data_IF_008825779033
#
_entry.id   IF_008825779033
#
_cell.length_a   1.000
_cell.length_b   1.000
_cell.length_c   1.000
_cell.angle_alpha   90.00
_cell.angle_beta   90.00
_cell.angle_gamma   90.00
#
_symmetry.space_group_name_H-M   'P 1'
#
loop_
_entity.id
_entity.type
_entity.pdbx_description
1 polymer ?
#
# COMPACT_ATOMS: atom_id res chain seq x y z
N UNK A 1 -44.40 16.81 17.12
CA UNK A 1 -43.90 15.59 16.94
C UNK A 1 -42.30 15.54 17.63
N UNK A 2 -42.39 15.19 18.91
CA UNK A 2 -41.25 14.65 19.33
C UNK A 2 -41.21 13.47 20.14
N UNK A 3 -40.95 12.49 18.51
CA UNK A 3 -40.84 11.07 18.69
C UNK A 3 -39.61 10.57 18.04
N UNK A 4 -37.74 10.90 17.97
CA UNK A 4 -37.04 10.32 17.41
C UNK A 4 -35.79 10.53 17.83
N UNK A 5 -35.48 11.74 19.25
CA UNK A 5 -34.34 11.97 19.61
C UNK A 5 -33.75 10.82 20.57
N UNK A 6 -34.71 10.02 20.82
CA UNK A 6 -34.05 9.00 22.18
C UNK A 6 -33.42 7.79 21.75
N UNK A 7 -33.63 7.53 20.85
CA UNK A 7 -33.08 6.15 20.58
C UNK A 7 -31.28 5.90 19.25
N UNK A 8 -30.94 7.03 19.49
CA UNK A 8 -29.49 6.60 19.66
C UNK A 8 -28.72 6.82 20.41
N UNK A 9 -28.66 5.66 20.97
CA UNK A 9 -27.27 5.10 22.10
C UNK A 9 -26.84 3.82 21.12
N UNK A 10 -25.85 5.12 20.07
CA UNK A 10 -25.37 3.89 19.42
C UNK A 10 -23.91 3.87 20.49
N UNK A 11 -23.85 2.83 20.78
CA UNK A 11 -23.24 1.93 21.54
C UNK A 11 -21.79 2.01 21.07
N UNK A 12 -20.83 3.04 21.25
CA UNK A 12 -19.62 3.56 20.96
C UNK A 12 -18.77 2.33 21.49
N UNK A 13 -18.48 1.32 20.44
CA UNK A 13 -17.32 -0.13 20.74
C UNK A 13 -15.86 0.57 20.56
N UNK A 14 -14.97 -0.03 21.36
CA UNK A 14 -13.69 0.05 21.26
C UNK A 14 -13.44 -1.10 20.69
N UNK A 15 -12.52 -0.73 19.43
CA UNK A 15 -12.12 -1.54 18.64
C UNK A 15 -10.66 -1.51 18.73
N UNK A 16 -10.21 -2.81 18.89
CA UNK A 16 -8.32 -3.01 18.89
C UNK A 16 -8.07 -3.28 17.52
N UNK A 17 -6.48 -3.06 17.45
CA UNK A 17 -5.97 -3.42 16.38
C UNK A 17 -4.90 -3.72 16.86
N UNK A 18 -3.65 -4.85 16.74
CA UNK A 18 -2.02 -4.79 16.98
C UNK A 18 -1.64 -5.46 15.38
N UNK A 19 -0.44 -5.33 15.71
CA UNK A 19 0.17 -5.72 14.94
C UNK A 19 1.96 -5.62 15.27
N UNK A 20 2.41 -7.30 14.71
CA UNK A 20 4.07 -7.54 15.30
C UNK A 20 4.56 -8.34 13.87
N UNK A 21 5.89 -7.93 14.21
CA UNK A 21 6.89 -8.52 13.39
C UNK A 21 7.30 -9.53 13.56
N UNK A 22 7.10 -9.92 15.20
CA UNK A 22 7.87 -10.75 16.51
C UNK A 22 6.80 -12.29 16.44
N UNK A 23 7.35 -12.68 17.69
CA UNK A 23 7.03 -13.70 18.57
C UNK A 23 5.51 -13.65 19.01
N UNK A 24 4.88 -14.98 19.04
CA UNK A 24 3.70 -14.56 20.28
C UNK A 24 3.56 -14.10 21.07
N UNK A 25 4.72 -13.85 21.97
CA UNK A 25 4.69 -13.27 23.37
C UNK A 25 4.31 -11.60 22.98
N UNK A 26 5.02 -11.47 22.27
CA UNK A 26 4.46 -9.68 21.01
C UNK A 26 3.02 -9.72 21.25
N UNK A 27 2.08 -10.17 20.46
CA UNK A 27 1.29 -10.10 20.38
C UNK A 27 -0.07 -10.19 21.52
N UNK A 28 0.23 -11.54 22.44
CA UNK A 28 -0.53 -11.89 23.47
C UNK A 28 -0.11 -10.55 23.95
N UNK A 29 0.72 -10.24 25.05
CA UNK A 29 1.20 -8.66 25.62
C UNK A 29 0.09 -7.28 24.53
N UNK A 30 0.17 -7.12 23.38
CA UNK A 30 -0.54 -6.37 22.71
C UNK A 30 -2.29 -6.65 22.40
N UNK A 31 -2.55 -8.06 22.85
CA UNK A 31 -3.73 -8.24 22.89
C UNK A 31 -4.47 -7.79 24.49
N UNK A 32 -3.13 -8.17 25.80
CA UNK A 32 -3.49 -7.75 26.87
C UNK A 32 -4.25 -6.55 26.89
N UNK A 33 -3.45 -5.48 26.76
CA UNK A 33 -2.51 -4.18 26.98
C UNK A 33 -4.11 -3.49 25.84
N UNK A 34 -4.84 -4.11 24.95
CA UNK A 34 -5.92 -4.01 24.77
C UNK A 34 -7.23 -4.00 25.14
N UNK A 35 -6.89 -5.15 25.65
CA UNK A 35 -8.32 -5.59 26.65
C UNK A 35 -8.52 -5.05 27.85
N UNK A 36 -7.09 -4.40 28.75
CA UNK A 36 -7.17 -3.15 29.79
C UNK A 36 -7.66 -1.78 29.53
N UNK A 37 -7.44 -1.54 28.18
CA UNK A 37 -7.79 -0.62 27.73
C UNK A 37 -9.39 -0.41 26.92
N UNK A 38 -10.13 -1.84 27.70
CA UNK A 38 -11.63 -1.63 27.15
C UNK A 38 -12.10 -2.58 26.02
N UNK A 39 -10.95 -2.83 25.58
CA UNK A 39 -11.36 -3.60 24.31
C UNK A 39 -12.09 -5.29 24.17
N UNK A 40 -13.16 -5.40 23.99
CA UNK A 40 -13.86 -6.75 24.52
C UNK A 40 -12.45 -7.91 23.05
N UNK A 41 -12.59 -8.79 23.63
CA UNK A 41 -11.37 -9.74 22.79
C UNK A 41 -11.85 -9.99 21.17
N UNK A 42 -13.47 -9.94 21.37
CA UNK A 42 -14.06 -10.67 19.90
C UNK A 42 -13.88 -9.31 18.94
N UNK A 43 -13.47 -8.11 19.65
CA UNK A 43 -13.78 -6.78 18.95
C UNK A 43 -11.87 -6.26 18.59
N UNK A 44 -10.95 -7.20 19.12
CA UNK A 44 -9.67 -7.02 18.84
C UNK A 44 -9.00 -7.78 17.33
N UNK A 45 -8.47 -7.07 16.37
CA UNK A 45 -7.95 -7.73 15.16
C UNK A 45 -6.20 -7.98 15.57
N UNK A 46 -6.01 -8.36 14.92
CA UNK A 46 -4.16 -8.47 14.77
C UNK A 46 -3.84 -8.75 13.37
N UNK A 47 -2.90 -8.80 12.73
CA UNK A 47 -1.68 -9.22 11.80
C UNK A 47 -0.52 -9.66 12.21
N UNK A 48 -0.08 -10.63 12.34
CA UNK A 48 1.01 -11.10 12.48
C UNK A 48 2.16 -11.00 10.95
N UNK A 49 3.26 -10.17 10.85
CA UNK A 49 3.90 -10.00 9.75
C UNK A 49 5.01 -11.03 9.95
N UNK A 50 5.07 -12.41 9.01
CA UNK A 50 6.55 -13.09 9.53
C UNK A 50 7.16 -12.68 8.16
N UNK A 51 8.47 -12.95 7.72
CA UNK A 51 9.59 -12.77 6.85
C UNK A 51 8.89 -13.58 5.56
N UNK A 52 7.74 -14.45 5.41
CA UNK A 52 7.22 -15.04 4.46
C UNK A 52 5.79 -14.32 4.20
N UNK A 53 5.54 -13.54 5.08
CA UNK A 53 4.13 -12.77 4.40
C UNK A 53 4.55 -12.00 3.70
N UNK A 54 3.55 -12.32 2.01
CA UNK A 54 4.09 -11.18 0.96
C UNK A 54 3.69 -9.94 1.38
N UNK A 55 4.40 -8.76 1.00
CA UNK A 55 4.66 -7.30 1.50
C UNK A 55 3.48 -6.86 0.62
N UNK A 56 2.27 -7.18 1.61
CA UNK A 56 1.39 -5.89 1.34
C UNK A 56 0.13 -6.61 2.11
N UNK A 57 -0.30 -8.15 2.50
CA UNK A 57 -1.22 -8.47 2.95
C UNK A 57 -1.79 -7.95 4.57
N UNK A 58 -2.91 -7.11 4.95
CA UNK A 58 -2.94 -7.04 6.17
C UNK A 58 -4.42 -7.04 6.19
N UNK A 59 -4.71 -8.31 6.45
CA UNK A 59 -6.17 -9.01 6.35
C UNK A 59 -6.63 -8.65 7.19
N UNK A 60 -6.30 -8.33 8.39
CA UNK A 60 -6.86 -8.03 9.63
C UNK A 60 -7.12 -6.87 10.01
N UNK A 61 -6.09 -5.94 9.43
CA UNK A 61 -6.82 -4.58 9.30
C UNK A 61 -7.74 -4.21 8.36
N UNK A 62 -7.90 -4.37 7.50
CA UNK A 62 -9.01 -3.80 6.64
C UNK A 62 -10.08 -4.84 7.24
N UNK A 63 -10.20 -5.82 7.59
CA UNK A 63 -11.18 -6.20 8.58
C UNK A 63 -11.73 -5.76 9.87
N UNK A 64 -10.76 -4.92 10.35
CA UNK A 64 -11.10 -4.48 11.47
C UNK A 64 -11.49 -3.03 10.46
N UNK A 65 -10.96 -2.30 9.94
CA UNK A 65 -11.54 -0.98 9.29
C UNK A 65 -13.01 -0.73 8.81
N UNK A 66 -13.20 -2.29 8.62
CA UNK A 66 -14.23 -2.51 7.98
C UNK A 66 -15.45 -2.70 9.11
N UNK A 67 -15.12 -2.77 10.06
CA UNK A 67 -15.57 -3.21 11.47
C UNK A 67 -16.18 -1.72 11.90
N UNK A 68 -15.50 -0.95 11.87
CA UNK A 68 -15.28 0.64 12.40
C UNK A 68 -16.36 1.37 12.15
N UNK A 69 -17.52 1.88 12.54
CA UNK A 69 -18.60 2.80 12.42
C UNK A 69 -18.20 4.33 12.96
N UNK A 70 -19.37 5.26 12.13
CA UNK A 70 -19.23 6.18 12.62
C UNK A 70 -19.38 6.05 14.58
N UNK A 71 -19.08 6.92 15.61
CA UNK A 71 -19.30 7.01 16.57
C UNK A 71 -18.06 6.11 17.45
N UNK A 72 -17.24 4.83 16.67
CA UNK A 72 -16.98 3.58 17.61
C UNK A 72 -15.27 4.54 17.69
N UNK A 73 -14.60 3.57 18.18
CA UNK A 73 -13.24 4.09 18.56
C UNK A 73 -12.03 3.12 18.23
N UNK A 74 -11.25 3.34 17.61
CA UNK A 74 -10.00 2.91 17.09
C UNK A 74 -9.05 2.99 18.38
N UNK A 75 -8.52 1.69 18.77
CA UNK A 75 -7.80 1.52 19.73
C UNK A 75 -6.44 0.65 19.68
N UNK A 76 -4.87 1.61 19.41
CA UNK A 76 -4.16 0.96 18.69
C UNK A 76 -2.93 1.51 19.77
N UNK A 77 -1.99 0.85 19.92
CA UNK A 77 -0.65 0.74 21.09
C UNK A 77 0.06 2.78 20.28
N UNK A 78 0.52 2.26 18.98
CA UNK A 78 0.89 3.62 17.98
C UNK A 78 0.28 3.22 16.90
N UNK A 79 0.46 4.94 16.52
CA UNK A 79 0.35 5.38 15.27
C UNK A 79 0.68 4.48 13.85
N UNK A 80 2.17 3.90 13.87
CA UNK A 80 2.56 2.95 13.50
C UNK A 80 2.03 1.86 12.61
N UNK A 81 1.22 1.38 13.57
CA UNK A 81 0.49 0.09 13.20
C UNK A 81 -0.48 0.54 12.35
N UNK A 82 -0.68 1.67 12.02
CA UNK A 82 -1.81 1.80 10.99
C UNK A 82 -1.19 1.60 9.32
N UNK A 83 0.04 2.37 9.75
CA UNK A 83 0.84 2.09 8.08
C UNK A 83 2.39 1.80 8.14
N UNK A 84 2.87 1.69 7.08
CA UNK A 84 4.42 0.97 6.83
C UNK A 84 4.94 2.25 6.76
N UNK A 85 4.38 3.34 5.61
CA UNK A 85 4.76 5.11 5.54
C UNK A 85 4.09 5.92 6.92
N UNK A 86 4.64 7.05 7.03
CA UNK A 86 3.95 8.16 7.08
C UNK A 86 3.12 8.58 6.49
N UNK A 87 3.00 8.54 4.72
CA UNK A 87 1.73 9.01 4.13
C UNK A 87 0.58 8.07 4.71
N UNK A 88 1.11 6.86 4.63
CA UNK A 88 0.33 5.53 4.12
C UNK A 88 -0.94 5.77 6.05
N UNK A 89 0.27 6.03 7.12
CA UNK A 89 -0.32 5.97 8.53
C UNK A 89 -1.54 7.21 8.24
N UNK A 90 -1.03 8.91 7.68
CA UNK A 90 -1.61 9.74 7.80
C UNK A 90 -2.64 9.76 7.19
N UNK A 91 -3.05 9.16 6.16
CA UNK A 91 -4.15 8.46 4.88
C UNK A 91 -4.95 8.02 5.84
N UNK A 92 -4.47 6.74 6.42
CA UNK A 92 -5.49 5.77 7.55
C UNK A 92 -6.17 6.82 8.40
N UNK A 93 -5.35 7.72 9.14
CA UNK A 93 -6.17 8.31 10.58
C UNK A 93 -6.87 9.67 9.91
N UNK A 94 -6.35 10.30 8.60
CA UNK A 94 -7.58 10.89 8.19
C UNK A 94 -8.79 10.58 7.89
N UNK A 95 -9.41 9.46 6.91
CA UNK A 95 -10.22 8.62 6.55
C UNK A 95 -10.99 7.95 7.62
N UNK A 96 -10.34 7.72 8.69
CA UNK A 96 -10.98 6.85 10.19
C UNK A 96 -11.69 8.53 10.54
N UNK A 97 -11.05 9.77 10.63
CA UNK A 97 -11.96 10.91 11.56
C UNK A 97 -12.82 11.20 10.76
N UNK A 98 -12.49 11.36 9.05
CA UNK A 98 -13.56 11.70 8.07
C UNK A 98 -14.91 10.73 8.58
N UNK A 99 -14.72 9.59 8.58
CA UNK A 99 -15.66 8.72 9.20
C UNK A 99 -16.61 8.57 10.17
N UNK A 100 -16.15 9.53 10.59
CA UNK A 100 -16.38 9.65 12.17
C UNK A 100 -15.88 9.05 14.01
N UNK A 101 -14.73 8.11 13.55
CA UNK A 101 -14.23 6.97 13.87
C UNK A 101 -13.06 7.94 14.89
N UNK A 102 -13.55 7.94 16.45
CA UNK A 102 -12.15 8.29 17.12
C UNK A 102 -10.86 7.35 17.60
N UNK A 103 -9.98 8.30 17.36
CA UNK A 103 -8.62 7.13 17.34
C UNK A 103 -7.91 7.59 19.10
N UNK A 104 -7.58 6.06 19.46
CA UNK A 104 -6.88 6.41 21.04
C UNK A 104 -5.68 5.43 20.70
N UNK A 105 -4.57 6.03 21.22
CA UNK A 105 -3.29 5.70 21.07
C UNK A 105 -2.69 5.00 22.41
N UNK A 106 -2.28 3.58 22.95
CA UNK A 106 -1.78 3.71 24.11
C UNK A 106 -0.29 4.56 24.62
N UNK A 107 0.45 4.57 23.96
CA UNK A 107 1.16 5.58 24.05
C UNK A 107 0.59 7.02 24.39
N UNK A 108 -0.50 7.63 24.54
CA UNK A 108 -1.33 8.63 24.91
C UNK A 108 -0.52 9.91 23.96
N UNK A 109 -0.38 9.50 22.81
CA UNK A 109 0.29 10.72 21.98
C UNK A 109 -0.98 10.95 21.33
N UNK A 110 -2.10 10.33 20.91
CA UNK A 110 -3.46 10.50 20.32
C UNK A 110 -4.61 10.05 20.65
N UNK A 111 -5.17 11.47 21.29
CA UNK A 111 -6.71 10.52 21.87
C UNK A 111 -7.80 11.54 21.39
N UNK A 112 -8.51 11.60 20.06
CA UNK A 112 -8.94 12.13 19.32
C UNK A 112 -10.74 12.33 19.77
N UNK A 113 -11.13 10.95 20.56
CA UNK A 113 -12.40 10.84 21.27
C UNK A 113 -12.30 12.19 22.71
N UNK A 114 -11.49 12.43 23.27
CA UNK A 114 -11.33 13.38 24.31
C UNK A 114 -11.09 14.97 23.54
N UNK A 115 -10.85 15.32 22.21
CA UNK A 115 -10.76 16.55 21.55
C UNK A 115 -11.76 17.15 21.24
N UNK A 116 -12.15 18.70 21.49
CA UNK A 116 -12.89 19.31 20.47
C UNK A 116 -12.99 19.09 19.10
N UNK A 117 -14.27 19.26 18.23
CA UNK A 117 -13.89 19.01 17.35
C UNK A 117 -13.46 19.87 16.35
N UNK A 118 -13.16 21.25 16.43
CA UNK A 118 -12.56 21.88 15.90
C UNK A 118 -11.20 22.01 16.08
N UNK A 119 -10.35 21.14 17.08
CA UNK A 119 -8.87 20.77 17.30
C UNK A 119 -8.77 19.68 16.71
N UNK A 120 -9.75 18.69 16.37
CA UNK A 120 -9.23 17.21 15.25
C UNK A 120 -9.62 17.97 13.86
N UNK A 121 -10.09 18.72 14.00
CA UNK A 121 -10.01 19.57 12.33
C UNK A 121 -8.80 19.94 12.15
N UNK A 122 -8.29 20.78 12.68
CA UNK A 122 -7.13 21.15 13.04
C UNK A 122 -5.96 20.38 12.74
N UNK A 123 -6.02 19.25 13.42
CA UNK A 123 -4.23 17.94 13.49
C UNK A 123 -5.14 17.33 12.18
N UNK A 124 -6.16 17.21 11.59
CA UNK A 124 -6.84 16.34 10.18
C UNK A 124 -6.19 17.07 9.27
N UNK A 125 -6.31 18.60 9.32
CA UNK A 125 -5.79 19.28 8.13
C UNK A 125 -4.40 19.36 8.07
N UNK A 126 -3.74 19.75 9.17
CA UNK A 126 -2.02 19.63 9.37
C UNK A 126 -1.74 17.81 9.00
N UNK A 127 -1.95 17.50 9.33
CA UNK A 127 -1.66 15.65 9.09
C UNK A 127 -1.93 16.01 7.76
N UNK A 128 -3.23 15.90 6.84
CA UNK A 128 -3.12 15.67 5.05
C UNK A 128 -2.40 16.83 4.83
N UNK A 129 -2.01 18.09 5.03
CA UNK A 129 -0.74 18.69 4.55
C UNK A 129 0.56 17.95 4.61
N UNK A 130 0.85 17.00 5.84
CA UNK A 130 2.04 16.86 5.90
C UNK A 130 2.05 15.59 4.70
N UNK A 131 1.30 14.68 5.08
CA UNK A 131 0.75 13.52 3.71
C UNK A 131 1.18 13.94 2.43
N UNK A 132 1.04 14.88 2.02
CA UNK A 132 0.95 15.75 0.97
C UNK A 132 2.46 15.96 -0.03
N UNK A 133 2.88 16.45 1.35
CA UNK A 133 4.39 17.36 1.36
C UNK A 133 4.86 16.18 1.70
N UNK A 134 5.04 14.99 1.98
CA UNK A 134 5.91 13.65 1.65
C UNK A 134 5.35 13.12 0.57
N UNK A 135 4.50 13.20 -0.17
CA UNK A 135 4.23 12.36 -1.44
C UNK A 135 4.97 13.39 -2.68
N UNK A 136 4.79 14.62 -2.39
CA UNK A 136 5.90 15.32 -3.42
C UNK A 136 7.20 14.71 -3.20
N UNK A 137 7.76 14.90 -2.07
CA UNK A 137 9.03 14.62 -1.55
C UNK A 137 9.59 13.16 -2.31
N UNK A 138 8.73 12.50 -2.41
CA UNK A 138 8.89 11.02 -2.71
C UNK A 138 8.87 10.75 -4.06
N UNK A 139 7.60 11.78 -4.76
CA UNK A 139 8.02 11.88 -5.96
C UNK A 139 9.13 12.85 -6.91
N UNK A 140 9.17 13.80 -6.25
CA UNK A 140 10.63 14.38 -6.51
C UNK A 140 11.86 13.28 -6.51
N UNK A 141 12.67 13.11 -5.15
CA UNK A 141 13.46 11.87 -5.08
C UNK A 141 13.34 10.97 -6.45
N UNK A 142 12.42 10.21 -6.23
CA UNK A 142 12.29 9.66 -7.69
C UNK A 142 12.36 9.82 -8.73
N UNK A 143 12.39 11.25 -9.43
CA UNK A 143 12.17 11.67 -10.38
C UNK A 143 13.54 11.63 -10.78
N UNK A 144 14.10 12.49 -9.82
CA UNK A 144 15.57 12.59 -9.68
C UNK A 144 16.66 11.41 -9.80
N UNK A 145 16.20 10.79 -9.08
CA UNK A 145 16.97 8.95 -9.29
C UNK A 145 17.35 8.40 -10.07
N UNK A 146 15.48 8.72 -11.02
CA UNK A 146 15.48 7.92 -12.71
C UNK A 146 16.38 8.40 -13.62
N UNK A 147 16.31 10.34 -13.57
CA UNK A 147 17.61 10.76 -14.64
C UNK A 147 18.94 10.56 -14.13
N UNK A 148 19.24 10.44 -12.80
CA UNK A 148 20.89 10.19 -12.72
C UNK A 148 20.76 8.25 -12.85
N UNK A 149 19.88 7.67 -13.06
CA UNK A 149 20.15 6.10 -13.68
C UNK A 149 20.65 6.47 -15.16
N UNK A 150 19.17 7.58 -15.56
CA UNK A 150 19.52 7.23 -16.95
C UNK A 150 20.56 7.99 -17.46
N UNK A 151 21.28 8.90 -17.18
CA UNK A 151 22.41 9.44 -17.46
C UNK A 151 24.04 8.32 -16.99
N UNK A 152 23.70 7.37 -16.73
CA UNK A 152 24.32 6.27 -16.32
C UNK A 152 24.28 5.01 -16.68
N UNK A 153 23.02 5.69 -18.37
CA UNK A 153 23.03 4.63 -19.51
C UNK A 153 21.66 3.26 -18.89
N UNK A 154 21.05 3.36 -17.62
CA UNK A 154 20.37 2.43 -16.81
C UNK A 154 19.18 2.43 -17.74
N UNK A 155 18.65 1.90 -18.63
CA UNK A 155 17.25 1.48 -19.78
C UNK A 155 16.21 1.21 -18.68
N UNK A 156 15.23 2.31 -18.73
CA UNK A 156 13.73 1.35 -17.62
C UNK A 156 12.89 1.23 -18.83
N UNK A 157 11.83 -0.01 -17.91
CA UNK A 157 10.79 -0.35 -18.49
C UNK A 157 10.91 -2.24 -18.69
N UNK A 158 10.24 -2.87 -19.39
CA UNK A 158 9.73 -4.00 -19.22
C UNK A 158 11.53 -4.60 -20.15
N UNK A 159 11.75 -5.65 -19.17
CA UNK A 159 13.36 -6.53 -19.89
C UNK A 159 12.86 -7.15 -21.03
N UNK A 160 13.44 -7.06 -21.86
CA UNK A 160 13.65 -7.74 -23.40
C UNK A 160 13.03 -9.24 -23.03
N UNK A 161 12.40 -10.12 -23.67
CA UNK A 161 12.42 -11.52 -23.38
C UNK A 161 12.59 -12.57 -24.44
N UNK A 162 13.80 -11.63 -25.22
CA UNK A 162 14.63 -12.54 -25.56
C UNK A 162 16.00 -11.76 -25.50
N UNK A 163 16.87 -12.45 -26.08
CA UNK A 163 18.76 -12.43 -26.00
C UNK A 163 18.76 -11.61 -26.83
N UNK A 164 20.21 -10.99 -26.91
CA UNK A 164 20.76 -10.62 -27.88
C UNK A 164 21.32 -10.99 -29.87
N UNK A 165 21.34 -12.50 -28.88
CA UNK A 165 21.57 -14.07 -29.80
C UNK A 165 20.35 -14.02 -30.97
N UNK A 166 19.55 -14.11 -30.20
CA UNK A 166 18.40 -14.92 -30.73
C UNK A 166 17.60 -13.51 -31.52
N UNK A 167 17.80 -12.41 -31.33
CA UNK A 167 17.33 -11.40 -32.10
C UNK A 167 18.33 -11.37 -33.82
N UNK A 168 19.89 -11.28 -33.38
CA UNK A 168 20.93 -11.81 -34.73
C UNK A 168 20.24 -12.89 -35.51
N UNK A 169 20.14 -13.78 -35.02
CA UNK A 169 18.85 -15.16 -35.51
C UNK A 169 17.94 -14.57 -36.36
N UNK A 170 17.16 -14.35 -35.63
CA UNK A 170 15.91 -13.94 -36.49
C UNK A 170 16.09 -12.94 -37.62
N UNK A 171 17.14 -12.08 -37.07
CA UNK A 171 17.30 -10.64 -38.34
C UNK A 171 17.89 -11.77 -39.72
N UNK A 172 18.35 -12.67 -39.15
CA UNK A 172 19.66 -13.69 -40.73
C UNK A 172 18.60 -14.02 -41.33
N UNK A 173 17.87 -14.56 -40.63
CA UNK A 173 16.18 -15.53 -40.85
C UNK A 173 15.55 -14.96 -42.00
N UNK A 174 15.46 -13.55 -41.25
CA UNK A 174 14.44 -12.64 -42.21
C UNK A 174 15.28 -11.84 -43.67
N UNK A 175 16.41 -11.63 -43.52
CA UNK A 175 17.39 -11.27 -44.65
C UNK A 175 17.65 -12.53 -45.78
N UNK A 176 17.57 -13.86 -45.07
CA UNK A 176 16.91 -15.10 -45.82
C UNK A 176 15.98 -15.09 -46.93
N UNK A 177 14.48 -14.11 -45.93
CA UNK A 177 13.19 -14.59 -46.96
C UNK A 177 12.56 -15.16 -46.05
N UNK A 178 12.89 -15.95 -45.05
CA UNK A 178 12.04 -16.57 -44.08
C UNK A 178 10.81 -15.99 -43.43
N UNK A 179 9.31 -16.48 -43.56
CA UNK A 179 8.27 -15.84 -43.47
C UNK A 179 8.33 -15.39 -41.45
N UNK A 180 7.99 -14.68 -40.76
CA UNK A 180 7.43 -14.84 -39.68
C UNK A 180 6.81 -16.27 -39.08
N UNK A 181 5.80 -17.20 -39.44
CA UNK A 181 6.00 -18.24 -38.83
C UNK A 181 6.78 -19.44 -38.55
N UNK A 182 7.42 -19.27 -39.77
CA UNK A 182 8.95 -20.43 -40.65
C UNK A 182 9.72 -19.87 -38.92
N UNK A 183 9.88 -18.86 -39.03
CA UNK A 183 11.18 -18.28 -37.92
C UNK A 183 10.26 -18.30 -36.20
N UNK A 184 9.39 -18.38 -35.99
CA UNK A 184 9.03 -18.56 -34.81
C UNK A 184 8.77 -20.05 -34.33
N UNK A 185 8.51 -21.21 -35.33
CA UNK A 185 8.50 -22.23 -35.45
C UNK A 185 10.09 -22.88 -34.89
N UNK A 186 11.23 -22.31 -35.76
CA UNK A 186 12.15 -22.89 -35.72
C UNK A 186 13.05 -22.23 -34.47
N UNK A 187 12.60 -21.27 -34.20
CA UNK A 187 13.54 -20.98 -32.81
C UNK A 187 12.42 -20.84 -31.57
N UNK A 188 11.25 -22.17 -31.57
CA UNK A 188 10.54 -21.90 -30.55
C UNK A 188 9.91 -20.44 -29.82
N UNK A 189 9.51 -19.74 -30.67
CA UNK A 189 9.20 -18.34 -30.56
C UNK A 189 8.01 -18.32 -30.73
N UNK A 190 7.03 -16.73 -30.17
CA UNK A 190 6.07 -16.33 -30.67
C UNK A 190 6.07 -15.40 -31.96
N UNK A 191 4.81 -15.82 -33.05
CA UNK A 191 4.91 -14.91 -34.27
C UNK A 191 4.90 -13.67 -33.94
N UNK A 192 4.72 -13.47 -32.64
CA UNK A 192 3.82 -11.47 -32.12
C UNK A 192 5.62 -11.46 -31.57
N UNK A 193 6.63 -12.30 -31.34
CA UNK A 193 7.61 -12.19 -30.54
C UNK A 193 8.78 -11.49 -31.69
N UNK A 194 8.84 -12.59 -32.61
CA UNK A 194 9.36 -12.50 -34.24
C UNK A 194 9.28 -11.48 -34.74
N UNK A 195 8.14 -10.67 -35.01
CA UNK A 195 7.59 -9.83 -35.52
C UNK A 195 8.18 -8.62 -34.71
N UNK A 196 7.83 -8.05 -33.39
CA UNK A 196 8.92 -7.28 -32.52
C UNK A 196 10.05 -7.37 -32.45
N UNK A 197 10.79 -8.23 -32.40
CA UNK A 197 12.57 -8.19 -33.07
C UNK A 197 12.76 -7.49 -34.11
N UNK A 198 11.98 -7.48 -35.35
CA UNK A 198 12.36 -7.14 -36.23
C UNK A 198 11.70 -5.86 -37.18
N UNK A 199 10.99 -5.51 -35.92
CA UNK A 199 10.07 -3.38 -35.97
C UNK A 199 11.18 -3.11 -34.70
N UNK A 200 11.81 -3.60 -33.81
CA UNK A 200 12.84 -3.24 -33.03
C UNK A 200 14.36 -2.80 -33.42
N UNK A 201 14.47 -3.74 -34.23
CA UNK A 201 15.67 -3.70 -35.04
C UNK A 201 15.83 -2.12 -36.24
N UNK A 202 14.62 -2.25 -37.34
CA UNK A 202 13.94 -1.05 -37.80
C UNK A 202 14.57 0.13 -37.43
N UNK A 203 13.83 0.23 -36.09
CA UNK A 203 13.61 1.61 -35.31
C UNK A 203 15.45 2.25 -35.09
N UNK A 204 15.86 1.02 -34.37
CA UNK A 204 17.70 1.08 -33.88
C UNK A 204 18.54 1.70 -35.16
N UNK A 205 17.84 1.13 -36.54
CA UNK A 205 18.84 1.45 -37.79
C UNK A 205 18.37 2.66 -38.01
N UNK A 206 17.27 2.69 -37.96
CA UNK A 206 16.52 4.58 -38.41
C UNK A 206 17.02 5.36 -37.54
N UNK A 207 17.69 5.09 -35.89
CA UNK A 207 18.08 6.19 -35.14
C UNK A 207 19.13 6.52 -35.33
#
# INVERSE_FOLDING_TARGET
SNIDTANRCTLMALIGYWRTSTTEQDSQRQVESLIEAGCKKRMIYGDQITGTTAYGERPELSRCLDALREGDTLVIHELDRLGRSMVEMLVQVNGLIERGVAIKTLDGRLCTDSMPEELVKLVVGVMGYAAEMELKSIKKRTAEGREVAKSRGVKFGRKRSYTPQQAATVMEMRDRGDGYGTIATALGMTKGMVRRITLNHEQEVAA
#
